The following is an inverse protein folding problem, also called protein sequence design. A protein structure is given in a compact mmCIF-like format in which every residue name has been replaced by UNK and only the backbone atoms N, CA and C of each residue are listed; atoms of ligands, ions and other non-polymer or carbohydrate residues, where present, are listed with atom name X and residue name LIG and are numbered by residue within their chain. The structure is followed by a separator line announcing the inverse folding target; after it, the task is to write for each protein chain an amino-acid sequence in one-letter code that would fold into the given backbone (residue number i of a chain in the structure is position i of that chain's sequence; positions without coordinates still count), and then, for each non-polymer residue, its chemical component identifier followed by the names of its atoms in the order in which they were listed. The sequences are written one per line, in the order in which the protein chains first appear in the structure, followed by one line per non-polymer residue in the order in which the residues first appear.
data_IF_566170072179
#
_entry.id   IF_566170072179
#
_cell.length_a   1.000
_cell.length_b   1.000
_cell.length_c   1.000
_cell.angle_alpha   90.00
_cell.angle_beta   90.00
_cell.angle_gamma   90.00
#
_symmetry.space_group_name_H-M   'P 1'
#
loop_
_entity.id
_entity.type
_entity.pdbx_description
1 polymer ?
#
# COMPACT_ATOMS: atom_id res chain seq x y z
N UNK A 1 -5.88 7.34 -18.83
CA UNK A 1 -5.27 5.59 -19.39
C UNK A 1 -4.71 5.14 -18.35
N UNK A 2 -5.04 3.89 -18.06
CA UNK A 2 -4.41 2.80 -17.18
C UNK A 2 -3.06 2.45 -17.51
N UNK A 3 -2.30 2.91 -16.99
CA UNK A 3 -0.55 2.65 -17.26
C UNK A 3 -0.29 1.20 -16.36
N UNK A 4 0.61 0.60 -16.65
CA UNK A 4 1.70 -0.30 -15.77
C UNK A 4 2.48 0.47 -15.36
N UNK A 5 3.50 0.18 -13.94
CA UNK A 5 4.36 1.38 -13.38
C UNK A 5 5.30 1.41 -14.06
N UNK A 6 5.66 0.51 -14.95
CA UNK A 6 6.99 0.09 -16.08
C UNK A 6 6.81 1.29 -17.07
N UNK A 7 5.19 1.43 -17.75
CA UNK A 7 4.86 2.57 -18.15
C UNK A 7 4.38 4.45 -17.69
N UNK A 8 4.36 3.79 -16.09
CA UNK A 8 4.31 5.36 -15.57
C UNK A 8 4.78 6.41 -15.73
N UNK A 9 3.99 7.11 -15.82
CA UNK A 9 4.19 8.83 -15.64
C UNK A 9 3.83 9.24 -14.62
N UNK A 10 4.91 10.39 -14.13
CA UNK A 10 4.48 11.37 -13.13
C UNK A 10 4.75 12.95 -13.54
N UNK A 11 3.59 13.39 -13.95
CA UNK A 11 3.70 14.72 -14.71
C UNK A 11 2.61 15.58 -13.68
N UNK A 12 3.10 16.18 -12.99
CA UNK A 12 1.99 17.16 -12.37
C UNK A 12 1.55 17.83 -12.96
N UNK A 13 0.50 18.18 -12.23
CA UNK A 13 -0.12 19.67 -12.90
C UNK A 13 -0.70 20.77 -11.62
N UNK A 14 -1.22 21.42 -12.29
CA UNK A 14 -0.87 22.89 -11.63
C UNK A 14 -2.36 22.44 -10.67
N UNK A 15 -2.31 22.71 -9.11
CA UNK A 15 -3.64 22.67 -8.02
C UNK A 15 -4.90 23.37 -8.62
N UNK A 16 -4.78 25.58 -9.02
CA UNK A 16 -5.85 25.35 -9.62
C UNK A 16 -6.51 24.87 -10.77
N UNK A 17 -5.75 24.41 -11.75
CA UNK A 17 -5.86 23.75 -13.23
C UNK A 17 -6.64 22.00 -12.59
N UNK A 18 -6.25 21.60 -11.57
CA UNK A 18 -6.57 20.16 -11.43
C UNK A 18 -7.86 20.42 -10.75
N UNK A 19 -8.12 21.57 -9.73
CA UNK A 19 -9.39 21.94 -9.17
C UNK A 19 -10.30 21.97 -10.21
N UNK A 20 -9.87 22.61 -11.33
CA UNK A 20 -11.42 22.94 -12.28
C UNK A 20 -11.50 21.59 -13.03
N UNK A 21 -10.44 20.98 -13.06
CA UNK A 21 -10.93 19.64 -14.05
C UNK A 21 -11.46 18.57 -12.54
N UNK A 22 -12.19 18.98 -11.72
CA UNK A 22 -12.31 17.78 -11.01
C UNK A 22 -11.83 17.16 -9.77
N UNK A 23 -10.40 17.26 -9.91
CA UNK A 23 -9.56 16.59 -8.87
C UNK A 23 -9.49 17.21 -7.70
N UNK A 24 -9.24 16.41 -6.70
CA UNK A 24 -9.15 16.90 -5.52
C UNK A 24 -8.09 15.88 -4.57
N UNK A 25 -6.64 15.34 -5.04
CA UNK A 25 -5.79 14.96 -4.77
C UNK A 25 -4.74 14.65 -5.24
N UNK A 26 -2.92 14.63 -4.82
CA UNK A 26 -1.65 14.24 -5.60
C UNK A 26 -1.90 13.05 -5.80
N UNK A 27 -2.21 12.15 -5.32
CA UNK A 27 -2.34 10.90 -5.00
C UNK A 27 -3.01 9.99 -6.11
N UNK A 28 -1.80 9.21 -7.14
CA UNK A 28 -2.29 8.00 -8.11
C UNK A 28 -3.46 6.98 -7.36
N UNK A 29 -4.08 6.51 -8.50
CA UNK A 29 -5.19 5.44 -7.98
C UNK A 29 -4.45 4.36 -8.61
N UNK A 30 -3.91 3.61 -7.89
CA UNK A 30 -3.61 2.21 -7.77
C UNK A 30 -4.33 1.13 -7.57
N UNK A 31 -4.61 0.07 -8.45
CA UNK A 31 -5.80 -0.82 -9.15
C UNK A 31 -4.51 -2.04 -9.33
N UNK A 32 -6.20 -3.38 -8.62
CA UNK A 32 -5.07 -4.65 -9.22
C UNK A 32 -6.28 -5.27 -10.48
N UNK A 33 -5.86 -6.04 -11.37
CA UNK A 33 -6.84 -6.70 -12.09
C UNK A 33 -6.72 -7.71 -11.82
N UNK A 34 -7.84 -8.29 -11.29
CA UNK A 34 -8.01 -9.74 -10.37
C UNK A 34 -9.14 -10.58 -11.16
N UNK A 35 -8.54 -11.65 -12.11
CA UNK A 35 -9.75 -12.28 -13.06
C UNK A 35 -9.95 -11.54 -13.93
N UNK A 36 -9.65 -10.63 -14.78
CA UNK A 36 -10.21 -9.64 -15.49
C UNK A 36 -11.15 -8.24 -15.24
N UNK A 37 -11.01 -8.07 -14.00
CA UNK A 37 -11.98 -7.22 -12.95
C UNK A 37 -10.86 -6.42 -12.15
N UNK A 38 -11.01 -5.15 -12.54
CA UNK A 38 -10.29 -3.82 -11.49
C UNK A 38 -11.15 -4.32 -10.27
N UNK A 39 -9.88 -4.00 -9.25
CA UNK A 39 -10.38 -4.30 -7.66
C UNK A 39 -9.41 -3.45 -6.91
N UNK A 40 -10.21 -2.24 -5.79
CA UNK A 40 -9.47 -1.79 -5.17
C UNK A 40 -8.78 -2.82 -3.97
N UNK A 41 -7.58 -3.33 -3.56
CA UNK A 41 -7.68 -4.30 -2.62
C UNK A 41 -7.55 -3.18 -1.49
N UNK A 42 -7.64 -4.53 -0.20
CA UNK A 42 -7.00 -3.51 0.94
C UNK A 42 -5.51 -3.78 1.23
N UNK A 43 -4.71 -3.38 1.87
CA UNK A 43 -3.15 -3.96 2.05
C UNK A 43 -2.88 -3.59 3.40
N UNK A 44 -2.17 -3.99 3.92
CA UNK A 44 -1.28 -3.80 5.55
C UNK A 44 -1.72 -5.42 6.71
N UNK A 45 -1.57 -5.45 7.57
CA UNK A 45 -1.37 -6.11 8.36
C UNK A 45 -2.26 -7.09 8.58
N UNK A 46 -3.80 -6.37 8.50
CA UNK A 46 -4.83 -7.69 8.14
C UNK A 46 -4.59 -8.29 7.15
N UNK A 47 -4.78 -7.59 6.02
CA UNK A 47 -4.99 -8.14 4.45
C UNK A 47 -2.97 -9.29 4.26
N UNK A 48 -2.29 -8.62 5.01
CA UNK A 48 -0.71 -10.01 5.44
C UNK A 48 -1.38 -11.43 5.98
N UNK A 49 -1.81 -10.63 7.35
CA UNK A 49 -2.14 -12.21 8.00
C UNK A 49 -3.33 -13.01 7.36
N UNK A 50 -4.42 -12.33 6.56
CA UNK A 50 -5.42 -13.14 6.15
C UNK A 50 -4.73 -13.88 4.92
N UNK A 51 -3.89 -13.17 4.05
CA UNK A 51 -3.33 -13.88 3.13
C UNK A 51 -2.35 -14.70 3.32
N UNK A 52 -1.65 -15.12 4.56
CA UNK A 52 -0.78 -15.89 5.03
C UNK A 52 -1.59 -16.85 5.76
N UNK A 53 -3.08 -17.30 6.03
CA UNK A 53 -3.76 -18.21 6.52
C UNK A 53 -3.61 -18.06 7.93
N UNK A 54 -3.53 -16.89 8.81
CA UNK A 54 -3.54 -16.72 9.92
C UNK A 54 -5.04 -16.61 10.38
N UNK A 55 -4.63 -18.23 11.47
CA UNK A 55 -6.06 -18.45 11.97
C UNK A 55 -6.82 -17.24 12.97
N UNK A 56 -6.31 -16.86 13.96
CA UNK A 56 -7.05 -15.78 14.65
C UNK A 56 -7.41 -14.50 13.90
N UNK A 57 -6.37 -13.70 12.51
CA UNK A 57 -6.88 -13.09 11.73
C UNK A 57 -8.41 -13.13 11.01
N UNK A 58 -8.01 -14.69 10.40
CA UNK A 58 -9.42 -15.64 9.30
C UNK A 58 -10.74 -15.68 10.79
N UNK A 59 -10.30 -15.70 11.62
CA UNK A 59 -11.33 -16.02 12.80
C UNK A 59 -12.20 -14.41 12.98
N UNK A 60 -11.46 -13.55 13.46
CA UNK A 60 -11.56 -12.29 13.48
C UNK A 60 -12.08 -11.36 12.37
N UNK A 61 -12.20 -12.27 10.94
CA UNK A 61 -12.33 -11.67 10.02
C UNK A 61 -13.98 -12.27 10.05
N UNK A 62 -14.19 -13.63 9.71
CA UNK A 62 -15.11 -14.04 9.72
C UNK A 62 -16.34 -14.08 10.65
N UNK A 63 -15.94 -13.43 12.14
CA UNK A 63 -16.82 -13.31 13.21
C UNK A 63 -17.39 -11.73 13.55
N UNK A 64 -16.06 -10.62 12.95
CA UNK A 64 -16.54 -9.37 12.82
C UNK A 64 -16.48 -8.25 11.85
N UNK A 65 -15.69 -9.35 10.70
CA UNK A 65 -15.69 -8.22 9.21
C UNK A 65 -14.01 -7.58 9.73
N UNK A 66 -13.79 -7.09 8.42
CA UNK A 66 -12.41 -5.98 8.32
C UNK A 66 -12.41 -4.85 9.23
N UNK A 67 -12.82 -4.78 10.02
CA UNK A 67 -13.48 -3.45 11.48
C UNK A 67 -12.02 -2.89 11.75
N UNK A 68 -12.34 -1.25 11.80
CA UNK A 68 -10.62 -0.77 12.52
C UNK A 68 -10.21 -1.49 13.73
N UNK A 69 -10.88 -2.26 14.55
CA UNK A 69 -10.66 -2.95 16.13
C UNK A 69 -9.63 -4.14 15.19
N UNK A 70 -10.06 -5.12 14.17
CA UNK A 70 -9.84 -5.99 13.66
C UNK A 70 -8.36 -5.93 13.15
N UNK A 71 -8.20 -4.36 12.30
CA UNK A 71 -6.84 -4.00 11.88
C UNK A 71 -5.83 -3.59 12.56
N UNK A 72 -6.61 -3.05 14.12
CA UNK A 72 -5.41 -2.72 14.96
C UNK A 72 -4.94 -4.13 15.88
N UNK A 73 -5.75 -4.61 16.29
CA UNK A 73 -5.46 -6.33 16.88
C UNK A 73 -4.25 -6.57 15.54
N UNK A 74 -4.66 -7.06 14.30
CA UNK A 74 -3.83 -7.45 13.08
C UNK A 74 -2.40 -7.27 13.51
N UNK A 75 -2.14 -5.66 13.65
CA UNK A 75 -0.77 -4.94 14.13
C UNK A 75 -0.34 -5.31 15.45
N UNK A 76 -0.42 -5.90 16.11
CA UNK A 76 -0.47 -6.19 17.20
C UNK A 76 0.20 -7.61 16.95
N UNK A 77 -0.42 -8.80 16.09
CA UNK A 77 -0.40 -10.04 16.16
C UNK A 77 1.13 -9.92 15.23
N UNK A 78 0.55 -8.93 13.79
CA UNK A 78 2.13 -8.70 12.75
C UNK A 78 3.47 -8.66 14.08
N UNK A 79 2.90 -8.00 14.74
CA UNK A 79 4.30 -7.44 15.28
C UNK A 79 4.87 -8.79 16.26
N UNK A 80 4.20 -9.47 17.10
CA UNK A 80 4.52 -10.65 17.58
C UNK A 80 5.26 -11.80 16.43
N UNK A 81 4.30 -12.02 15.74
CA UNK A 81 5.04 -12.11 14.45
C UNK A 81 6.80 -12.32 13.99
N UNK A 82 6.83 -11.13 13.26
CA UNK A 82 7.76 -10.25 13.16
C UNK A 82 9.22 -10.68 13.96
N UNK A 83 8.73 -10.18 15.52
CA UNK A 83 9.72 -10.47 16.70
C UNK A 83 10.04 -11.95 16.38
N UNK A 84 9.21 -13.00 16.34
CA UNK A 84 10.07 -14.17 16.01
C UNK A 84 10.91 -14.40 14.71
N UNK A 85 10.38 -14.06 13.81
CA UNK A 85 11.36 -13.69 12.42
C UNK A 85 12.77 -13.13 13.13
N UNK A 86 13.05 -11.85 13.78
CA UNK A 86 13.93 -11.44 13.48
C UNK A 86 14.53 -11.94 14.29
N UNK A 87 14.35 -12.52 15.49
CA UNK A 87 15.40 -13.39 16.48
C UNK A 87 15.52 -14.52 15.75
N UNK A 88 14.94 -15.58 15.08
CA UNK A 88 15.50 -16.27 14.16
C UNK A 88 16.65 -15.75 12.98
N UNK A 89 16.41 -14.33 12.17
CA UNK A 89 17.21 -14.30 11.91
C UNK A 89 18.83 -13.70 12.05
N UNK A 90 18.46 -13.07 13.66
CA UNK A 90 19.90 -12.82 14.14
C UNK A 90 20.65 -14.27 14.77
N UNK A 91 19.83 -15.22 14.89
CA UNK A 91 20.65 -16.77 15.15
C UNK A 91 21.15 -17.33 14.09
N UNK A 92 20.45 -17.38 12.63
CA UNK A 92 21.04 -17.25 11.38
C UNK A 92 22.03 -16.43 10.90
N UNK A 93 22.72 -15.49 11.42
CA UNK A 93 23.00 -13.98 10.81
C UNK A 93 24.52 -14.82 11.13
N UNK A 94 25.07 -14.91 10.26
CA UNK A 94 26.97 -14.82 10.16
C UNK A 94 27.97 -13.41 9.94
N UNK A 95 28.30 -13.41 11.35
CA UNK A 95 28.88 -11.98 11.39
C UNK A 95 30.43 -12.51 10.36
N UNK A 96 30.67 -10.89 9.66
CA UNK A 96 31.92 -11.03 8.57
C UNK A 96 32.04 -11.83 7.37
N UNK A 97 30.43 -12.14 7.05
CA UNK A 97 30.60 -12.85 5.60
C UNK A 97 29.76 -11.73 4.88
N UNK A 98 30.53 -11.86 3.67
CA UNK A 98 30.10 -10.81 2.23
C UNK A 98 28.43 -10.19 2.28
N UNK A 99 28.43 -8.88 2.62
CA UNK A 99 26.92 -8.76 2.41
C UNK A 99 26.63 -7.93 0.85
N UNK A 100 27.80 -7.94 0.02
CA UNK A 100 27.84 -7.54 -1.17
C UNK A 100 27.96 -7.88 -2.23
N UNK A 101 27.69 -8.50 -3.56
CA UNK A 101 28.08 -8.86 -4.74
C UNK A 101 28.12 -8.69 -5.79
N UNK A 102 29.13 -7.44 -6.10
CA UNK A 102 29.56 -6.90 -7.07
C UNK A 102 28.75 -7.49 -8.44
N UNK A 103 28.14 -6.69 -9.02
CA UNK A 103 26.90 -7.34 -10.61
C UNK A 103 27.96 -6.43 -11.95
N UNK A 104 26.90 -7.03 -12.60
CA UNK A 104 27.30 -6.66 -14.10
C UNK A 104 26.69 -5.45 -14.38
N UNK A 105 27.50 -4.22 -15.01
CA UNK A 105 26.57 -3.28 -15.19
C UNK A 105 25.98 -3.10 -16.14
N UNK A 106 24.23 -2.87 -16.63
CA UNK A 106 24.11 -3.06 -17.83
C UNK A 106 23.51 -1.61 -18.47
N UNK A 107 23.74 -1.57 -19.06
CA UNK A 107 23.20 0.03 -19.94
C UNK A 107 21.92 -0.19 -20.46
N UNK A 108 21.23 -0.92 -20.40
CA UNK A 108 19.71 -1.08 -20.33
C UNK A 108 19.37 -2.28 -20.00
N UNK A 109 17.90 -2.08 -19.57
CA UNK A 109 17.76 -3.04 -18.95
C UNK A 109 16.01 -2.90 -18.20
N UNK A 110 15.23 -3.32 -17.54
CA UNK A 110 14.02 -2.99 -16.40
C UNK A 110 14.26 -3.88 -15.12
N UNK A 111 13.30 -3.62 -13.90
CA UNK A 111 13.45 -4.18 -13.18
C UNK A 111 12.75 -4.11 -11.97
N UNK A 112 12.15 -4.80 -10.91
CA UNK A 112 11.00 -4.29 -10.13
C UNK A 112 11.55 -4.65 -8.74
N UNK A 113 11.01 -4.14 -7.39
CA UNK A 113 11.43 -4.99 -6.35
C UNK A 113 9.63 -4.51 -5.49
N UNK A 114 9.14 -6.15 -5.04
CA UNK A 114 7.87 -5.66 -4.01
C UNK A 114 8.89 -6.63 -2.70
N UNK A 115 8.44 -5.49 -1.72
CA UNK A 115 8.27 -5.70 -0.50
C UNK A 115 7.16 -5.49 0.25
N UNK A 116 6.61 -6.21 1.39
CA UNK A 116 5.73 -5.91 2.79
C UNK A 116 5.87 -4.74 3.37
N UNK A 117 5.83 -3.56 3.24
CA UNK A 117 6.12 -2.13 3.84
C UNK A 117 5.19 -2.70 5.59
N UNK A 118 5.77 -1.63 6.70
CA UNK A 118 4.83 -2.15 7.40
C UNK A 118 3.33 -1.50 7.41
N UNK A 119 2.83 -1.00 6.37
CA UNK A 119 1.44 -0.25 5.94
C UNK A 119 1.44 -1.61 4.66
N UNK A 120 2.03 -2.51 4.55
CA UNK A 120 0.96 -2.98 2.95
C UNK A 120 2.10 -3.63 2.27
N UNK A 121 1.64 -3.87 1.16
CA UNK A 121 2.25 -3.79 -0.03
C UNK A 121 2.77 -2.62 -1.47
N UNK A 122 4.22 -2.78 -1.14
CA UNK A 122 5.50 -2.00 -1.74
C UNK A 122 5.51 -2.29 -2.97
N UNK A 123 5.91 -1.74 -4.12
CA UNK A 123 6.65 -1.60 -5.43
C UNK A 123 7.12 -0.66 -6.26
N UNK A 124 8.48 -0.76 -6.06
CA UNK A 124 9.43 -0.13 -7.20
C UNK A 124 9.74 -0.38 -8.49
N UNK A 125 9.61 0.16 -9.68
CA UNK A 125 9.71 -0.41 -10.93
C UNK A 125 10.76 0.64 -11.63
N UNK A 126 11.82 0.40 -11.78
CA UNK A 126 12.92 0.82 -12.61
C UNK A 126 13.31 0.77 -14.02
N UNK A 127 13.55 1.27 -14.65
CA UNK A 127 13.68 1.11 -16.44
C UNK A 127 15.41 2.13 -16.70
N UNK A 128 16.10 1.38 -17.38
CA UNK A 128 17.11 1.96 -17.41
C UNK A 128 17.76 2.09 -18.79
N UNK A 129 18.14 3.40 -19.44
CA UNK A 129 18.56 3.03 -20.76
C UNK A 129 19.86 4.17 -20.84
N UNK A 130 20.88 3.49 -21.63
CA UNK A 130 22.52 3.63 -21.57
C UNK A 130 23.62 4.16 -20.36
N UNK A 131 22.50 3.24 -19.72
CA UNK A 131 23.08 3.12 -17.92
C UNK A 131 22.46 4.22 -17.45
N UNK A 132 21.45 5.30 -17.73
CA UNK A 132 20.77 5.81 -16.60
C UNK A 132 19.49 5.46 -16.70
N UNK A 133 18.92 6.17 -15.56
CA UNK A 133 17.61 5.95 -15.14
C UNK A 133 16.43 6.63 -15.46
N UNK A 134 15.85 6.09 -16.94
CA UNK A 134 15.37 6.51 -17.79
C UNK A 134 13.62 6.31 -17.32
N UNK A 135 12.77 6.00 -16.55
CA UNK A 135 11.58 6.19 -15.74
C UNK A 135 12.01 4.80 -14.42
N UNK A 136 11.63 5.73 -13.20
CA UNK A 136 10.87 5.20 -11.85
C UNK A 136 9.50 5.62 -11.41
N UNK A 137 8.89 4.54 -11.04
CA UNK A 137 7.68 4.17 -10.55
C UNK A 137 7.32 3.76 -9.07
N UNK A 138 6.85 3.94 -8.41
CA UNK A 138 6.71 3.42 -7.07
C UNK A 138 4.85 3.35 -6.86
N UNK A 139 4.65 2.48 -6.76
CA UNK A 139 3.46 1.80 -5.80
C UNK A 139 3.60 1.40 -4.46
N UNK A 140 2.87 2.70 -3.54
CA UNK A 140 3.03 3.13 -1.78
C UNK A 140 1.60 1.96 -1.41
N UNK A 141 1.77 1.21 -0.24
CA UNK A 141 0.57 0.89 0.65
C UNK A 141 -0.54 1.86 0.79
N UNK A 142 -0.11 3.03 1.28
CA UNK A 142 -1.12 4.26 1.36
C UNK A 142 -1.51 4.54 0.18
N UNK A 143 -0.91 4.78 -0.81
CA UNK A 143 -1.82 4.81 -2.37
C UNK A 143 -2.67 3.48 -2.41
N UNK A 144 -2.47 2.75 -2.40
CA UNK A 144 -3.70 2.00 -2.83
C UNK A 144 -4.73 1.83 -1.76
N UNK A 145 -4.54 1.95 -0.29
CA UNK A 145 -5.41 1.68 0.98
C UNK A 145 -6.42 3.28 0.80
N UNK A 146 -6.15 4.10 0.20
CA UNK A 146 -6.25 5.65 0.87
C UNK A 146 -6.20 6.45 -0.92
N UNK A 147 -6.03 5.97 -1.73
CA UNK A 147 -6.53 6.48 -3.68
C UNK A 147 -7.68 6.69 -3.71
N UNK A 148 -7.98 8.16 -4.43
CA UNK A 148 -9.09 8.44 -5.10
C UNK A 148 -9.75 7.59 -5.85
N UNK A 149 -11.24 7.74 -5.80
CA UNK A 149 -11.99 6.68 -6.58
C UNK A 149 -11.63 6.76 -7.98
N UNK A 150 -11.66 5.67 -8.94
CA UNK A 150 -11.15 5.63 -10.48
C UNK A 150 -11.70 5.73 -11.22
N UNK A 151 -11.51 6.01 -12.49
CA UNK A 151 -13.08 5.80 -13.55
C UNK A 151 -13.88 5.52 -14.03
N UNK A 152 -14.28 4.19 -13.28
CA UNK A 152 -15.24 3.42 -13.04
C UNK A 152 -16.01 3.24 -11.79
N UNK A 153 -16.12 4.24 -10.84
CA UNK A 153 -16.35 4.53 -9.74
C UNK A 153 -16.18 3.41 -8.53
N UNK A 154 -14.57 2.59 -8.54
CA UNK A 154 -14.14 1.84 -7.69
C UNK A 154 -13.90 2.44 -6.27
N UNK A 155 -14.22 2.50 -5.36
CA UNK A 155 -13.80 3.24 -4.28
C UNK A 155 -12.41 2.34 -3.79
N UNK A 156 -11.48 3.39 -2.64
CA UNK A 156 -10.35 2.64 -2.11
C UNK A 156 -10.73 1.68 -1.06
N UNK A 157 -9.97 1.12 -0.03
CA UNK A 157 -10.58 0.54 0.84
C UNK A 157 -10.95 1.28 2.25
N UNK A 158 -10.15 2.67 2.54
CA UNK A 158 -10.61 3.12 3.45
C UNK A 158 -11.47 3.95 3.05
N UNK A 159 -12.45 4.75 1.87
CA UNK A 159 -13.49 5.31 0.82
C UNK A 159 -14.63 4.08 1.85
N UNK A 160 -14.19 2.87 1.25
CA UNK A 160 -15.59 1.78 1.36
C UNK A 160 -15.57 2.03 3.76
N UNK A 161 -14.49 1.83 3.79
CA UNK A 161 -14.88 2.01 5.49
C UNK A 161 -15.70 3.01 6.20
N UNK A 162 -15.33 4.12 5.46
CA UNK A 162 -16.14 5.27 5.91
C UNK A 162 -17.62 5.43 5.83
N UNK A 163 -18.01 4.65 4.36
CA UNK A 163 -19.42 4.72 4.19
C UNK A 163 -20.04 3.67 4.74
N UNK A 164 -21.03 4.43 5.38
CA UNK A 164 -22.23 3.67 6.66
C UNK A 164 -21.65 3.46 7.93
N UNK A 165 -20.69 4.68 8.69
CA UNK A 165 -20.18 5.04 9.76
C UNK A 165 -21.06 5.76 10.39
N UNK A 166 -22.14 5.53 11.22
CA UNK A 166 -22.44 6.52 11.84
C UNK A 166 -21.63 7.47 12.88
N UNK A 167 -22.11 8.42 12.85
CA UNK A 167 -21.05 9.74 13.43
C UNK A 167 -21.97 10.45 14.14
N UNK A 168 -21.27 10.19 15.64
CA UNK A 168 -22.52 10.39 17.09
C UNK A 168 -22.10 12.31 16.89
N UNK A 169 -21.14 12.97 16.91
CA UNK A 169 -21.20 14.72 16.65
C UNK A 169 -20.21 14.75 15.81
N UNK A 170 -21.18 15.55 14.62
CA UNK A 170 -20.39 16.32 13.60
C UNK A 170 -19.51 17.33 13.79
N UNK A 171 -19.30 17.95 14.85
CA UNK A 171 -18.25 18.49 15.14
C UNK A 171 -17.07 18.15 15.58
N UNK A 172 -16.91 16.60 15.90
CA UNK A 172 -16.10 15.85 16.01
C UNK A 172 -16.16 14.42 15.82
N UNK A 173 -15.91 14.05 14.55
CA UNK A 173 -15.96 12.85 13.96
C UNK A 173 -14.98 11.78 14.35
N UNK A 174 -15.02 11.62 15.75
CA UNK A 174 -13.48 10.85 16.24
C UNK A 174 -13.79 9.33 15.23
N UNK A 175 -14.95 8.75 15.28
CA UNK A 175 -14.86 7.75 14.59
C UNK A 175 -14.44 7.52 12.65
N UNK A 176 -14.94 8.93 12.36
CA UNK A 176 -13.90 8.45 11.02
C UNK A 176 -12.38 8.95 11.24
N UNK A 177 -11.56 9.27 12.16
CA UNK A 177 -10.69 9.31 12.62
C UNK A 177 -10.03 8.43 13.04
N UNK A 178 -10.79 7.19 13.45
CA UNK A 178 -10.11 6.22 14.32
C UNK A 178 -9.97 5.54 13.01
N UNK A 179 -10.96 5.15 11.88
CA UNK A 179 -11.10 4.24 10.90
C UNK A 179 -9.91 5.04 9.85
N UNK A 180 -9.34 6.06 9.59
CA UNK A 180 -7.83 6.54 8.67
C UNK A 180 -6.48 6.19 9.66
N UNK A 181 -7.10 6.06 11.06
CA UNK A 181 -5.67 5.92 12.05
C UNK A 181 -5.64 4.39 11.47
N UNK A 182 -6.81 3.80 11.83
CA UNK A 182 -6.76 2.24 11.85
C UNK A 182 -5.94 1.33 10.26
N UNK A 183 -6.04 2.62 9.03
CA UNK A 183 -4.93 2.11 8.15
C UNK A 183 -3.44 2.78 8.46
N UNK A 184 -3.09 3.32 9.06
CA UNK A 184 -1.68 3.63 9.71
C UNK A 184 -1.28 4.62 8.44
N UNK A 185 -2.08 5.31 8.29
CA UNK A 185 -1.70 5.98 6.72
C UNK A 185 -0.45 7.19 6.81
N UNK A 186 0.57 6.86 5.74
CA UNK A 186 1.41 7.94 5.53
C UNK A 186 1.51 9.23 4.47
N UNK A 187 0.79 9.84 5.20
CA UNK A 187 0.72 11.04 3.89
C UNK A 187 1.89 11.19 2.62
N UNK A 188 2.90 11.19 3.06
CA UNK A 188 4.11 11.50 2.67
C UNK A 188 4.65 10.34 1.31
N UNK A 189 3.99 9.18 2.30
CA UNK A 189 4.38 7.74 1.23
C UNK A 189 3.25 8.10 -0.33
N UNK A 190 2.05 8.69 0.19
CA UNK A 190 0.89 8.47 -0.65
C UNK A 190 1.12 9.10 -2.13
N UNK A 191 2.16 10.22 -1.90
CA UNK A 191 2.49 11.43 -3.40
C UNK A 191 3.28 11.00 -3.90
N UNK A 192 4.58 9.95 -3.71
CA UNK A 192 5.18 9.86 -4.71
C UNK A 192 5.19 8.80 -5.54
#
# INVERSE_FOLDING_TARGET
MKLHPFEGETNPIDPEEAKERGKYTFTKTARYILNGKIVAPEVGALAMLVNSDDKLALSLVENFGPTTLVRVISRLVRFLKLNEILLNEIDRFEFGKPAFKKYNERKDGYGYGLVEAARGALGHWVVIKGGIIRNYQIVTPTQINMGPEDPYGNLSATQKAIIGTEVEDLNNPVEISHIIRSYDACLVCTVH
#
